data_IF_394674414919
#
_entry.id   IF_394674414919
#
_cell.length_a   1.000
_cell.length_b   1.000
_cell.length_c   1.000
_cell.angle_alpha   90.00
_cell.angle_beta   90.00
_cell.angle_gamma   90.00
#
_symmetry.space_group_name_H-M   'P 1'
#
loop_
_entity.id
_entity.type
_entity.pdbx_description
1 polymer ?
#
# COMPACT_ATOMS: atom_id res chain seq x y z
N UNK A 1 7.03 -27.27 3.57
CA UNK A 1 7.00 -26.06 4.16
C UNK A 1 6.71 -25.65 2.68
N UNK A 2 5.62 -24.83 2.51
CA UNK A 2 4.98 -24.75 0.87
C UNK A 2 5.80 -23.66 0.50
N UNK A 3 6.32 -23.69 -1.02
CA UNK A 3 7.14 -22.67 -1.34
C UNK A 3 6.44 -21.13 -1.55
N UNK A 4 5.93 -20.49 -0.53
CA UNK A 4 5.54 -19.07 -0.66
C UNK A 4 6.37 -18.23 -1.50
N UNK A 5 5.23 -18.37 -3.01
CA UNK A 5 6.24 -17.90 -4.39
C UNK A 5 6.21 -16.15 -3.87
N UNK A 6 6.50 -15.78 -2.70
CA UNK A 6 6.71 -13.75 -2.72
C UNK A 6 7.37 -13.59 -3.90
N UNK A 7 7.91 -13.55 -4.51
CA UNK A 7 7.96 -12.75 -5.87
C UNK A 7 7.02 -13.09 -6.59
N UNK A 8 6.22 -13.93 -7.17
CA UNK A 8 4.77 -14.05 -7.96
C UNK A 8 4.04 -13.44 -7.36
N UNK A 9 4.23 -12.99 -6.40
CA UNK A 9 2.63 -12.31 -4.80
C UNK A 9 3.35 -10.63 -5.47
N UNK A 10 4.63 -10.47 -5.32
CA UNK A 10 4.73 -9.10 -5.47
C UNK A 10 4.75 -8.56 -6.58
N UNK A 11 5.23 -9.10 -7.77
CA UNK A 11 4.40 -8.97 -8.97
C UNK A 11 3.61 -8.42 -9.31
N UNK A 12 2.70 -9.45 -8.96
CA UNK A 12 0.85 -9.45 -8.51
C UNK A 12 0.30 -8.44 -8.17
N UNK A 13 1.20 -7.74 -6.69
CA UNK A 13 1.18 -6.43 -6.03
C UNK A 13 1.33 -5.37 -6.59
N UNK A 14 2.73 -5.22 -7.36
CA UNK A 14 3.45 -4.36 -8.35
C UNK A 14 2.11 -3.77 -9.60
N UNK A 15 1.27 -5.07 -10.39
CA UNK A 15 1.00 -4.62 -11.31
C UNK A 15 -0.37 -4.17 -10.77
N UNK A 16 -1.10 -4.42 -9.67
CA UNK A 16 -2.37 -4.16 -8.91
C UNK A 16 -2.14 -2.94 -8.79
N UNK A 17 -1.36 -2.26 -8.07
CA UNK A 17 -0.69 -1.21 -7.84
C UNK A 17 -0.85 0.20 -9.03
N UNK A 18 0.04 -0.11 -10.44
CA UNK A 18 0.11 0.15 -11.54
C UNK A 18 -1.30 0.41 -12.63
N UNK A 19 -2.39 -0.85 -11.97
CA UNK A 19 -3.69 -0.19 -12.54
C UNK A 19 -4.58 0.11 -12.23
N UNK A 20 -3.99 0.37 -10.95
CA UNK A 20 -5.46 1.12 -9.91
C UNK A 20 -6.00 2.33 -10.44
N UNK A 21 -6.90 2.95 -9.73
CA UNK A 21 -7.66 3.74 -10.17
C UNK A 21 -7.09 5.09 -9.73
N UNK A 22 -6.42 4.88 -8.70
CA UNK A 22 -5.63 6.51 -7.91
C UNK A 22 -5.01 7.19 -8.59
N UNK A 23 -4.28 8.36 -8.21
CA UNK A 23 -3.35 9.09 -9.42
C UNK A 23 -2.32 8.51 -9.19
N UNK A 24 -1.67 8.46 -10.35
CA UNK A 24 -0.19 7.89 -10.92
C UNK A 24 0.77 8.54 -10.06
N UNK A 25 0.64 9.79 -9.31
CA UNK A 25 1.54 10.36 -8.70
C UNK A 25 1.67 9.55 -7.20
N UNK A 26 0.44 8.78 -6.73
CA UNK A 26 0.36 8.16 -5.36
C UNK A 26 0.51 6.86 -5.86
N UNK A 27 0.42 5.99 -7.43
CA UNK A 27 1.13 5.04 -7.76
C UNK A 27 3.22 4.94 -7.08
N UNK A 28 3.13 6.15 -7.94
CA UNK A 28 4.75 6.01 -8.11
C UNK A 28 5.53 6.63 -6.76
N UNK A 29 4.57 6.60 -5.63
CA UNK A 29 5.26 6.93 -4.07
C UNK A 29 5.08 5.77 -3.51
N UNK A 30 3.98 5.17 -3.91
CA UNK A 30 3.71 3.60 -3.52
C UNK A 30 4.86 2.71 -3.67
N UNK A 31 5.40 2.86 -5.40
CA UNK A 31 6.69 1.93 -5.56
C UNK A 31 7.87 2.79 -5.32
N UNK A 32 8.20 3.87 -5.10
CA UNK A 32 9.50 4.41 -4.40
C UNK A 32 9.87 3.89 -3.13
N UNK A 33 8.49 3.91 -2.19
CA UNK A 33 8.70 3.42 -1.08
C UNK A 33 8.86 2.06 -1.00
N UNK A 34 8.51 0.93 -2.22
CA UNK A 34 8.84 -0.45 -2.37
C UNK A 34 10.68 -0.60 -2.23
N UNK A 35 10.48 0.06 -3.01
CA UNK A 35 12.00 0.14 -3.62
C UNK A 35 13.00 0.11 -2.18
N UNK A 36 12.45 1.51 -0.74
CA UNK A 36 12.53 1.91 0.07
C UNK A 36 13.11 0.82 1.09
N UNK A 37 12.25 -0.08 1.47
CA UNK A 37 11.78 -1.02 1.81
C UNK A 37 12.76 -1.88 1.71
N UNK A 38 12.91 -2.44 0.45
CA UNK A 38 14.32 -3.40 0.17
C UNK A 38 15.53 -2.99 0.70
N UNK A 39 15.79 -1.67 0.07
CA UNK A 39 17.28 -1.17 1.07
C UNK A 39 17.41 -1.31 1.73
N UNK A 40 16.17 -0.81 3.05
CA UNK A 40 16.17 -1.37 4.24
C UNK A 40 16.62 -2.65 4.54
N UNK A 41 16.50 -3.80 4.19
CA UNK A 41 16.78 -4.72 4.25
C UNK A 41 15.76 -6.00 4.47
N UNK A 42 14.24 -5.10 4.16
CA UNK A 42 13.03 -5.85 4.93
C UNK A 42 12.73 -6.96 3.40
N UNK A 43 12.58 -8.26 4.47
CA UNK A 43 11.95 -9.61 3.43
C UNK A 43 10.51 -9.08 2.50
N UNK A 44 10.70 -10.12 1.39
CA UNK A 44 9.61 -9.96 0.56
C UNK A 44 8.19 -9.70 1.13
N UNK A 45 8.09 -10.92 2.17
CA UNK A 45 6.73 -11.28 2.82
C UNK A 45 6.29 -9.71 3.94
N UNK A 46 7.44 -9.17 4.24
CA UNK A 46 6.76 -8.07 4.85
C UNK A 46 6.58 -6.52 3.31
N UNK A 47 7.56 -6.54 2.55
CA UNK A 47 7.89 -5.92 1.92
C UNK A 47 6.48 -5.78 0.91
N UNK A 48 5.59 -6.76 0.57
CA UNK A 48 3.98 -7.52 -0.22
C UNK A 48 3.49 -6.94 1.03
N UNK A 49 3.68 -7.45 2.10
CA UNK A 49 2.19 -7.12 3.49
C UNK A 49 2.16 -5.28 3.00
N UNK A 50 3.44 -4.47 3.20
CA UNK A 50 2.84 -3.13 3.22
C UNK A 50 2.59 -2.67 1.60
N UNK A 51 2.91 -2.85 0.73
CA UNK A 51 1.99 -2.64 -0.49
C UNK A 51 0.77 -2.78 -0.50
N UNK A 52 0.58 -4.02 0.02
CA UNK A 52 -0.90 -4.41 0.23
C UNK A 52 -1.97 -3.73 0.78
N UNK A 53 -1.18 -2.76 2.36
CA UNK A 53 -1.87 -1.49 2.95
C UNK A 53 -1.76 -0.65 2.30
N UNK A 54 -1.04 -0.49 2.12
CA UNK A 54 -0.33 1.13 0.75
C UNK A 54 -1.74 1.45 0.07
N UNK A 55 -1.93 -0.02 -0.97
CA UNK A 55 -2.59 0.31 -2.21
C UNK A 55 -4.39 0.35 -1.67
N UNK A 56 -4.61 -0.63 -0.40
CA UNK A 56 -5.67 -0.02 0.53
C UNK A 56 -6.15 1.47 0.74
N UNK A 57 -4.66 1.91 1.73
CA UNK A 57 -4.87 3.27 1.88
C UNK A 57 -5.19 3.88 0.56
N UNK A 58 -4.78 3.65 -0.51
CA UNK A 58 -4.98 4.61 -1.71
C UNK A 58 -5.78 4.76 -2.43
N UNK A 59 -6.46 3.05 -2.24
CA UNK A 59 -7.61 2.95 -2.76
C UNK A 59 -9.18 3.72 -2.09
N UNK A 60 -8.69 4.24 -0.70
CA UNK A 60 -9.53 4.99 0.07
C UNK A 60 -9.43 6.57 0.05
N UNK A 61 -8.58 6.99 -0.31
CA UNK A 61 -7.89 8.09 -0.19
C UNK A 61 -8.49 9.30 -1.97
N UNK A 62 -9.30 9.88 -1.63
CA UNK A 62 -9.90 11.24 -2.46
C UNK A 62 -8.95 12.34 -2.62
N UNK A 63 -7.46 12.26 -2.39
CA UNK A 63 -6.42 12.97 -2.13
C UNK A 63 -4.58 12.61 -2.19
N UNK A 64 -4.03 13.47 -2.65
CA UNK A 64 -3.16 12.90 -3.00
C UNK A 64 -2.12 12.30 -2.15
N UNK A 65 -1.23 11.70 -1.54
CA UNK A 65 -0.60 10.50 -0.62
C UNK A 65 0.70 11.65 0.11
N UNK A 66 0.91 12.37 -0.80
CA UNK A 66 2.81 13.53 -0.91
C UNK A 66 2.15 14.59 -0.61
N UNK A 67 1.05 15.00 -0.39
CA UNK A 67 0.36 16.30 0.33
C UNK A 67 -0.72 15.83 1.10
N UNK A 68 -1.26 14.80 1.55
CA UNK A 68 -1.54 14.03 2.69
C UNK A 68 -1.48 14.99 4.04
N UNK A 69 -2.73 15.81 4.72
CA UNK A 69 -3.05 16.51 5.91
C UNK A 69 -3.33 15.55 6.96
N UNK A 70 -3.14 16.18 8.09
CA UNK A 70 -3.90 15.54 9.09
C UNK A 70 -4.97 15.24 9.62
N UNK A 71 -5.93 15.64 8.70
CA UNK A 71 -7.37 15.27 8.80
C UNK A 71 -7.32 14.34 7.68
N UNK A 72 -6.81 14.31 6.20
CA UNK A 72 -6.92 13.37 5.62
C UNK A 72 -6.14 11.64 6.56
N UNK A 73 -5.37 11.94 7.36
CA UNK A 73 -4.50 10.64 7.56
C UNK A 73 -6.15 10.78 8.84
N UNK A 74 -6.38 11.23 9.31
CA UNK A 74 -7.54 11.11 10.41
C UNK A 74 -8.61 10.82 9.61
N UNK A 75 -9.13 10.88 8.72
CA UNK A 75 -10.39 10.12 7.58
C UNK A 75 -10.05 9.12 7.31
N UNK A 76 -8.55 8.01 7.16
CA UNK A 76 -7.98 7.21 6.79
C UNK A 76 -8.23 6.39 8.30
N UNK A 77 -7.46 6.98 9.16
CA UNK A 77 -7.57 5.97 10.20
C UNK A 77 -9.29 5.43 11.06
N UNK A 78 -10.17 6.78 11.17
CA UNK A 78 -11.31 6.29 11.15
C UNK A 78 -11.99 5.50 10.22
N UNK A 79 -11.82 5.51 8.73
CA UNK A 79 -12.23 3.87 8.05
C UNK A 79 -11.58 2.63 8.54
N UNK A 80 -10.26 2.54 8.84
CA UNK A 80 -9.48 1.53 9.65
C UNK A 80 -10.56 0.90 10.67
N UNK A 81 -10.63 2.05 11.67
CA UNK A 81 -11.48 1.92 13.26
C UNK A 81 -12.66 0.89 12.53
N UNK A 82 -13.42 1.80 12.05
CA UNK A 82 -15.00 1.37 11.34
C UNK A 82 -14.81 -0.21 11.30
N UNK A 83 -13.80 -0.56 10.13
CA UNK A 83 -13.89 -2.15 9.81
C UNK A 83 -13.14 -2.73 10.50
N UNK A 84 -12.46 -2.44 11.65
CA UNK A 84 -12.14 -3.51 12.95
C UNK A 84 -12.89 -3.32 13.49
N UNK A 85 -14.05 -2.91 14.01
CA UNK A 85 -15.45 -2.57 14.42
C UNK A 85 -16.32 -3.75 14.45
N UNK A 86 -16.65 -3.87 12.63
CA UNK A 86 -17.56 -4.54 12.26
C UNK A 86 -17.24 -6.02 12.28
N UNK A 87 -16.02 -6.43 12.86
CA UNK A 87 -16.02 -8.07 13.16
C UNK A 87 -15.86 -8.42 14.53
#
# INVERSE_FOLDING_TARGET
MALYNYDRKLTAAEIKIENAAYSENSKKLILRFEKFLFVEGLSKARVLKYLSQMNAVAEWADFELDSATKEDIEYIVGIVARSDLAD
#
